data_IF_723972777925
#
_entry.id   IF_723972777925
#
_cell.length_a   1.000
_cell.length_b   1.000
_cell.length_c   1.000
_cell.angle_alpha   90.00
_cell.angle_beta   90.00
_cell.angle_gamma   90.00
#
_symmetry.space_group_name_H-M   'P 1'
#
loop_
_entity.id
_entity.type
_entity.pdbx_description
1 polymer ?
#
# COMPACT_ATOMS: atom_id res chain seq x y z
N UNK A 1 -14.32 -9.41 11.20
CA UNK A 1 -13.03 -10.10 11.09
C UNK A 1 -11.90 -9.16 11.88
N UNK A 2 -11.24 -9.77 12.69
CA UNK A 2 -10.27 -9.37 13.10
C UNK A 2 -9.11 -9.62 12.86
N UNK A 3 -7.85 -9.41 12.51
CA UNK A 3 -6.80 -9.91 12.58
C UNK A 3 -5.71 -9.01 13.25
N UNK A 4 -5.31 -10.04 14.08
CA UNK A 4 -3.36 -9.65 14.73
C UNK A 4 -2.92 -9.01 13.69
N UNK A 5 -2.02 -7.93 13.85
CA UNK A 5 -0.63 -7.45 13.22
C UNK A 5 0.05 -7.00 14.50
N UNK A 6 1.71 -7.43 13.84
CA UNK A 6 2.86 -6.99 14.67
C UNK A 6 3.04 -5.69 14.94
N UNK A 7 2.76 -4.93 13.61
CA UNK A 7 2.86 -3.53 13.54
C UNK A 7 1.43 -2.28 13.76
N UNK A 8 0.39 -3.04 13.55
CA UNK A 8 -0.52 -1.83 13.22
C UNK A 8 -1.64 -2.80 14.91
N UNK A 9 -1.15 -3.88 15.22
CA UNK A 9 -2.20 -4.58 16.59
C UNK A 9 -3.47 -5.13 15.95
N UNK A 10 -4.23 -4.88 16.35
CA UNK A 10 -5.78 -5.30 16.12
C UNK A 10 -6.28 -4.38 14.90
N UNK A 11 -6.59 -5.58 13.37
CA UNK A 11 -7.04 -4.84 12.89
C UNK A 11 -8.38 -5.10 12.15
N UNK A 12 -9.38 -4.42 12.11
CA UNK A 12 -10.79 -4.77 12.19
C UNK A 12 -11.20 -4.50 10.70
N UNK A 13 -11.69 -5.97 9.75
CA UNK A 13 -12.43 -5.91 8.81
C UNK A 13 -13.56 -6.21 8.20
N UNK A 14 -14.80 -5.51 7.82
CA UNK A 14 -15.45 -5.81 7.49
C UNK A 14 -15.68 -6.88 6.55
N UNK A 15 -17.50 -7.48 6.42
CA UNK A 15 -18.09 -8.50 6.21
C UNK A 15 -17.38 -8.58 4.50
N UNK A 16 -17.45 -8.22 3.85
CA UNK A 16 -16.69 -7.51 2.37
C UNK A 16 -15.36 -7.70 2.44
N UNK A 17 -14.75 -7.64 3.09
CA UNK A 17 -13.09 -7.28 2.83
C UNK A 17 -12.88 -8.83 3.45
N UNK A 18 -13.15 -9.17 4.60
CA UNK A 18 -13.21 -10.42 5.28
C UNK A 18 -13.34 -11.52 3.63
N UNK A 19 -14.44 -11.58 2.82
CA UNK A 19 -14.55 -12.33 1.90
C UNK A 19 -13.78 -12.24 0.46
N UNK A 20 -12.49 -11.10 0.80
CA UNK A 20 -11.72 -11.07 -0.25
C UNK A 20 -10.47 -11.94 0.17
N UNK A 21 -10.16 -11.14 1.96
CA UNK A 21 -8.70 -11.54 2.28
C UNK A 21 -9.15 -13.20 2.39
N UNK A 22 -10.28 -13.82 2.47
CA UNK A 22 -10.43 -15.62 2.33
C UNK A 22 -10.08 -16.04 1.38
N UNK A 23 -10.32 -15.75 -0.35
CA UNK A 23 -10.41 -15.79 -1.23
C UNK A 23 -9.23 -16.16 -1.77
N UNK A 24 -8.68 -17.47 -2.23
CA UNK A 24 -7.56 -18.54 -2.66
C UNK A 24 -6.54 -17.54 -3.26
N UNK A 25 -7.02 -16.41 -4.06
CA UNK A 25 -6.23 -15.27 -4.98
C UNK A 25 -5.23 -14.75 -4.09
N UNK A 26 -6.20 -14.08 -2.85
CA UNK A 26 -5.55 -13.05 -2.06
C UNK A 26 -4.84 -14.11 -0.94
N UNK A 27 -5.06 -15.29 -0.59
CA UNK A 27 -4.55 -16.13 0.41
C UNK A 27 -2.86 -16.18 -0.55
N UNK A 28 -2.96 -16.26 -1.75
CA UNK A 28 -1.29 -16.44 -2.52
C UNK A 28 -0.49 -15.92 -1.94
N UNK A 29 -0.62 -14.12 -1.53
CA UNK A 29 0.08 -13.61 -0.89
C UNK A 29 0.84 -14.32 0.01
N UNK A 30 0.78 -15.47 1.10
CA UNK A 30 0.99 -15.71 1.83
C UNK A 30 2.47 -16.51 1.61
N UNK A 31 2.30 -16.65 0.39
CA UNK A 31 3.80 -17.50 -0.03
C UNK A 31 4.33 -16.54 -0.83
N UNK A 32 4.14 -15.04 -0.61
CA UNK A 32 4.99 -14.11 -1.53
C UNK A 32 6.14 -13.35 -0.79
N UNK A 33 7.36 -13.41 -0.41
CA UNK A 33 7.80 -12.33 0.54
C UNK A 33 7.88 -11.22 0.07
N UNK A 34 7.81 -10.09 0.70
CA UNK A 34 8.02 -9.00 0.39
C UNK A 34 8.76 -8.27 -0.03
N UNK A 35 10.17 -8.81 0.18
CA UNK A 35 11.65 -8.28 -0.06
C UNK A 35 12.17 -9.61 -0.74
N UNK A 36 11.72 -10.55 -1.49
CA UNK A 36 12.31 -11.36 -2.48
C UNK A 36 13.53 -12.08 -1.97
N UNK A 37 14.71 -11.67 -1.90
CA UNK A 37 15.71 -12.59 -1.60
C UNK A 37 16.16 -12.01 -0.79
N UNK A 38 15.72 -10.60 0.08
CA UNK A 38 16.88 -10.18 0.72
C UNK A 38 16.69 -11.01 2.68
N UNK A 39 16.24 -11.87 2.61
CA UNK A 39 16.09 -13.04 3.71
C UNK A 39 17.69 -13.75 3.58
N UNK A 40 18.15 -13.75 2.22
CA UNK A 40 19.75 -13.94 2.16
C UNK A 40 20.79 -13.52 2.86
N UNK A 41 20.52 -12.02 3.33
CA UNK A 41 21.28 -11.05 3.94
C UNK A 41 20.67 -11.12 5.52
N UNK A 42 19.39 -10.71 5.46
CA UNK A 42 18.80 -10.49 6.88
C UNK A 42 17.28 -11.51 7.04
N UNK A 43 18.01 -12.73 7.95
CA UNK A 43 17.39 -13.71 7.72
C UNK A 43 16.03 -13.55 8.26
N UNK A 44 15.58 -12.71 8.73
CA UNK A 44 14.43 -12.15 9.54
C UNK A 44 13.51 -11.70 8.52
N UNK A 45 13.63 -11.05 7.51
CA UNK A 45 13.11 -10.25 6.29
C UNK A 45 12.20 -11.88 5.40
N UNK A 46 11.83 -12.55 6.72
CA UNK A 46 10.56 -13.53 5.44
C UNK A 46 9.01 -12.91 5.90
N UNK A 47 8.53 -11.95 6.18
CA UNK A 47 7.47 -11.67 6.24
C UNK A 47 7.47 -11.47 4.29
N UNK A 48 4.97 -11.56 4.72
CA UNK A 48 4.67 -11.36 3.25
C UNK A 48 3.91 -10.25 2.54
N UNK A 49 3.54 -10.63 1.54
CA UNK A 49 2.53 -9.40 0.79
C UNK A 49 1.55 -9.39 1.69
N UNK A 50 0.83 -10.49 1.77
CA UNK A 50 -0.11 -10.61 2.72
C UNK A 50 -0.47 -9.99 3.80
N UNK A 51 0.46 -10.31 5.00
CA UNK A 51 1.05 -9.15 6.05
C UNK A 51 0.56 -7.64 5.76
N UNK A 52 2.11 -7.33 4.65
CA UNK A 52 2.15 -6.05 4.42
C UNK A 52 0.42 -5.46 3.68
N UNK A 53 0.01 -6.31 2.49
CA UNK A 53 -1.43 -5.58 2.54
C UNK A 53 -2.41 -5.39 3.57
N UNK A 54 -2.78 -5.82 4.04
CA UNK A 54 -3.20 -5.71 5.82
C UNK A 54 -3.11 -4.59 6.74
N UNK A 55 -1.47 -4.30 6.17
CA UNK A 55 -1.30 -2.99 7.08
C UNK A 55 -1.20 -2.33 6.63
N UNK A 56 -1.30 -2.01 5.18
CA UNK A 56 -1.61 -0.74 4.50
C UNK A 56 -3.26 -0.33 4.47
N UNK A 57 -3.99 -1.27 4.09
CA UNK A 57 -5.58 -1.05 4.89
C UNK A 57 -5.46 -0.39 6.69
N UNK A 58 -4.71 -0.40 7.29
CA UNK A 58 -4.56 0.34 9.01
C UNK A 58 -4.01 1.28 8.48
N UNK A 59 -2.65 1.26 7.59
CA UNK A 59 -2.48 2.84 7.61
C UNK A 59 -3.30 3.92 6.57
N UNK A 60 -3.83 3.43 5.29
CA UNK A 60 -4.65 4.20 4.18
C UNK A 60 -5.89 4.78 5.56
N UNK A 61 -6.42 3.67 6.29
CA UNK A 61 -7.70 3.81 7.27
C UNK A 61 -7.68 5.35 8.28
N UNK A 62 -5.76 5.13 9.15
CA UNK A 62 -5.69 6.11 10.20
C UNK A 62 -5.31 7.57 9.09
N UNK A 63 -4.58 7.41 7.89
CA UNK A 63 -4.16 8.70 7.07
C UNK A 63 -5.76 9.39 6.57
N UNK A 64 -6.55 8.50 6.52
CA UNK A 64 -8.01 9.36 6.41
C UNK A 64 -9.01 9.62 7.12
N UNK A 65 -8.67 9.04 8.45
CA UNK A 65 -9.50 9.76 9.66
C UNK A 65 -8.48 10.44 10.35
N UNK A 66 -7.33 11.08 9.87
CA UNK A 66 -6.48 12.60 10.34
C UNK A 66 -6.90 13.19 9.41
N UNK A 67 -6.94 13.08 8.10
CA UNK A 67 -6.97 14.01 6.96
C UNK A 67 -8.77 14.65 7.26
N UNK A 68 -9.41 13.97 7.62
CA UNK A 68 -11.44 14.29 7.87
C UNK A 68 -11.33 14.83 9.37
N UNK A 69 -10.36 14.52 10.12
CA UNK A 69 -10.24 15.66 11.29
C UNK A 69 -9.92 17.00 11.48
N UNK A 70 -8.48 17.12 10.63
CA UNK A 70 -7.90 18.15 9.98
C UNK A 70 -8.63 18.94 9.02
N UNK A 71 -9.96 18.40 8.53
CA UNK A 71 -10.49 19.38 7.32
C UNK A 71 -11.86 18.23 6.97
N UNK A 72 -12.74 18.44 7.87
CA UNK A 72 -13.75 17.73 8.06
C UNK A 72 -15.04 17.69 6.83
N UNK A 73 -14.89 19.23 6.06
CA UNK A 73 -15.12 18.75 4.71
C UNK A 73 -14.51 17.98 3.36
N UNK A 74 -13.61 17.71 3.70
CA UNK A 74 -13.19 16.26 3.19
C UNK A 74 -13.71 14.74 3.38
N UNK A 75 -14.66 14.60 4.27
CA UNK A 75 -15.00 13.80 4.16
C UNK A 75 -16.82 12.94 3.36
N UNK A 76 -16.05 11.94 2.88
CA UNK A 76 -17.82 11.38 2.12
C UNK A 76 -17.76 9.92 2.73
N UNK A 77 -18.91 9.46 2.77
CA UNK A 77 -18.97 8.24 3.37
C UNK A 77 -18.70 6.96 2.14
N UNK A 78 -18.51 7.03 1.33
CA UNK A 78 -17.85 6.10 0.31
C UNK A 78 -16.28 6.11 0.20
N UNK A 79 -15.73 7.23 0.58
CA UNK A 79 -14.37 7.53 0.50
C UNK A 79 -13.36 6.36 1.13
N UNK A 80 -13.43 6.19 2.59
CA UNK A 80 -13.05 4.82 2.89
C UNK A 80 -12.86 3.84 2.59
N UNK A 81 -14.28 3.32 2.62
CA UNK A 81 -14.40 2.31 2.02
C UNK A 81 -13.76 1.84 0.12
N UNK A 82 -13.78 2.85 -0.45
CA UNK A 82 -12.95 2.88 -1.49
C UNK A 82 -11.46 2.68 -1.50
N UNK A 83 -10.87 3.73 -0.09
CA UNK A 83 -9.14 3.34 -0.19
C UNK A 83 -9.09 1.77 0.34
N UNK A 84 -9.63 1.43 1.50
CA UNK A 84 -9.43 0.03 1.98
C UNK A 84 -10.01 -1.03 1.05
N UNK A 85 -10.63 -0.75 -0.22
CA UNK A 85 -10.06 -1.73 -1.26
C UNK A 85 -8.98 -1.96 -1.63
N UNK A 86 -8.72 -0.35 -2.35
CA UNK A 86 -7.41 -0.11 -2.86
C UNK A 86 -6.54 -0.76 -2.38
N UNK A 87 -6.30 -0.55 -1.09
CA UNK A 87 -5.33 -1.18 -0.34
C UNK A 87 -5.25 -2.53 0.07
N UNK A 88 -6.51 -3.32 -0.33
CA UNK A 88 -6.41 -4.58 -0.38
C UNK A 88 -6.24 -5.54 -1.68
N UNK A 89 -5.86 -4.65 -2.80
CA UNK A 89 -5.57 -5.05 -3.99
C UNK A 89 -4.44 -4.74 -4.30
N UNK A 90 -3.89 -3.49 -4.33
CA UNK A 90 -2.29 -2.97 -4.48
C UNK A 90 -1.25 -3.91 -4.95
N UNK A 91 -1.34 -4.64 -4.04
CA UNK A 91 -0.65 -6.06 -4.16
C UNK A 91 -0.41 -7.51 -5.04
N UNK A 92 -1.89 -7.35 -5.03
CA UNK A 92 -2.56 -8.62 -5.36
C UNK A 92 -2.38 -9.25 -6.13
N UNK A 93 -1.67 -8.53 -6.88
CA UNK A 93 -0.99 -9.25 -8.69
C UNK A 93 0.35 -9.55 -9.14
N UNK A 94 0.99 -9.00 -7.87
CA UNK A 94 2.55 -9.60 -7.77
C UNK A 94 3.19 -11.29 -7.81
N UNK A 95 3.98 -11.34 -8.64
CA UNK A 95 4.27 -12.34 -8.93
C UNK A 95 5.16 -12.90 -8.24
N UNK A 96 5.72 -14.54 -7.58
CA UNK A 96 6.69 -14.95 -6.19
C UNK A 96 7.95 -13.87 -7.26
N UNK A 97 8.98 -14.13 -5.90
CA UNK A 97 9.49 -12.60 -5.73
C UNK A 97 9.27 -11.05 -6.54
N UNK A 98 8.85 -10.92 -6.65
CA UNK A 98 7.83 -9.41 -6.43
C UNK A 98 8.93 -8.72 -8.18
N UNK A 99 9.40 -7.80 -8.23
CA UNK A 99 10.02 -7.44 -9.44
C UNK A 99 11.23 -7.54 -9.72
N UNK A 100 11.64 -8.52 -8.99
CA UNK A 100 12.57 -9.77 -9.70
C UNK A 100 12.31 -10.77 -10.90
N UNK A 101 10.50 -10.78 -10.71
CA UNK A 101 9.71 -11.90 -11.66
C UNK A 101 9.47 -10.81 -12.58
N UNK A 102 9.25 -9.29 -12.35
CA UNK A 102 8.53 -8.42 -13.57
C UNK A 102 9.71 -8.04 -14.25
N UNK A 103 10.84 -8.05 -14.27
CA UNK A 103 12.20 -8.08 -15.15
C UNK A 103 12.30 -8.84 -16.13
N UNK A 104 11.71 -10.40 -16.10
CA UNK A 104 11.60 -11.19 -16.75
C UNK A 104 10.18 -11.35 -17.18
N UNK A 105 9.01 -10.52 -17.27
CA UNK A 105 7.75 -10.39 -17.59
C UNK A 105 7.65 -9.51 -18.58
N UNK A 106 6.64 -9.14 -19.76
CA UNK A 106 6.57 -7.94 -20.32
C UNK A 106 5.33 -7.50 -20.14
N UNK A 107 4.50 -7.99 -18.95
CA UNK A 107 3.23 -7.28 -18.52
C UNK A 107 4.04 -6.84 -16.78
N UNK A 108 3.49 -5.71 -16.53
CA UNK A 108 3.31 -5.60 -15.11
C UNK A 108 2.38 -5.92 -14.73
N UNK A 109 2.66 -5.24 -13.17
CA UNK A 109 1.46 -6.11 -12.30
C UNK A 109 0.06 -5.12 -12.00
N UNK A 110 0.58 -3.68 -12.39
CA UNK A 110 -0.45 -3.03 -12.40
C UNK A 110 -1.68 -3.10 -13.81
N UNK A 111 -1.23 -3.28 -14.96
CA UNK A 111 -1.96 -3.77 -15.79
C UNK A 111 -2.39 -5.01 -15.36
N UNK A 112 -2.23 -6.20 -14.86
CA UNK A 112 -2.80 -7.24 -14.19
C UNK A 112 -3.98 -6.81 -13.27
N UNK A 113 -4.03 -5.68 -12.62
CA UNK A 113 -4.69 -5.69 -11.84
C UNK A 113 -6.30 -5.14 -12.09
N UNK A 114 -6.70 -4.83 -13.55
CA UNK A 114 -8.17 -4.59 -13.88
C UNK A 114 -8.68 -5.65 -14.54
N UNK A 115 -7.97 -6.95 -14.44
CA UNK A 115 -8.33 -8.17 -14.97
C UNK A 115 -8.82 -8.74 -13.59
N UNK A 116 -7.80 -8.83 -12.37
CA UNK A 116 -8.05 -9.43 -11.16
C UNK A 116 -9.56 -8.99 -10.75
N UNK A 117 -9.51 -7.54 -10.48
CA UNK A 117 -10.53 -6.78 -10.07
C UNK A 117 -12.19 -7.35 -10.58
N UNK A 118 -11.84 -7.42 -12.04
CA UNK A 118 -13.18 -8.14 -12.92
C UNK A 118 -13.59 -9.26 -11.95
N UNK A 119 -12.53 -10.08 -11.61
CA UNK A 119 -12.92 -11.31 -10.57
C UNK A 119 -13.47 -11.08 -9.28
N UNK A 120 -13.43 -10.16 -8.71
CA UNK A 120 -13.74 -9.89 -7.87
C UNK A 120 -15.15 -8.90 -7.73
N UNK A 121 -15.54 -8.90 -8.80
CA UNK A 121 -16.63 -7.67 -9.28
C UNK A 121 -17.70 -7.54 -7.74
N UNK A 122 -18.40 -9.23 -7.20
CA UNK A 122 -19.19 -9.20 -6.70
C UNK A 122 -18.67 -8.75 -5.27
N UNK A 123 -17.76 -8.87 -4.57
CA UNK A 123 -17.50 -8.98 -3.80
C UNK A 123 -16.96 -7.09 -3.19
N UNK A 124 -16.81 -6.89 -4.35
CA UNK A 124 -16.61 -5.11 -4.04
C UNK A 124 -17.75 -4.62 -3.72
N UNK A 125 -18.02 -4.32 -2.08
CA UNK A 125 -19.11 -3.52 -1.88
C UNK A 125 -18.62 -1.86 -1.54
N UNK A 126 -19.03 -1.29 -2.16
CA UNK A 126 -18.33 0.84 -1.96
C UNK A 126 -19.57 0.97 -1.72
N UNK A 127 -20.39 1.83 -0.34
CA UNK A 127 -21.25 3.15 -1.25
C UNK A 127 -20.47 3.97 -2.17
N UNK A 128 -21.60 4.12 -2.87
CA UNK A 128 -20.99 4.27 -4.34
C UNK A 128 -21.98 5.59 -4.97
N UNK A 129 -21.55 6.81 -4.81
CA UNK A 129 -22.26 7.92 -5.61
C UNK A 129 -21.86 8.15 -6.75
N UNK A 130 -21.01 7.60 -6.81
CA UNK A 130 -20.69 7.90 -8.55
C UNK A 130 -21.31 6.79 -9.60
N UNK A 131 -21.56 7.52 -10.98
CA UNK A 131 -22.10 6.29 -11.91
C UNK A 131 -21.59 5.82 -12.29
N UNK A 132 -21.11 4.59 -11.43
CA UNK A 132 -20.29 3.26 -11.81
C UNK A 132 -19.97 2.06 -11.21
N UNK A 133 -19.56 1.19 -11.51
CA UNK A 133 -19.64 -0.27 -10.37
C UNK A 133 -18.44 0.39 -9.89
N UNK A 134 -18.33 -0.06 -8.65
CA UNK A 134 -17.94 -0.39 -7.20
C UNK A 134 -16.17 -0.99 -8.19
N UNK A 135 -16.26 -2.02 -8.35
CA UNK A 135 -14.89 -2.70 -8.87
C UNK A 135 -14.39 -1.20 -10.20
N UNK A 136 -15.34 -1.08 -10.94
CA UNK A 136 -14.36 0.17 -12.04
C UNK A 136 -13.98 1.51 -11.42
N UNK A 137 -14.76 1.57 -9.84
CA UNK A 137 -14.31 2.79 -9.19
C UNK A 137 -12.84 2.54 -8.58
N UNK A 138 -12.43 1.90 -8.10
CA UNK A 138 -11.50 1.66 -7.62
C UNK A 138 -10.09 1.30 -8.65
N UNK A 139 -10.69 0.76 -10.04
CA UNK A 139 -9.71 0.76 -11.25
C UNK A 139 -9.43 2.04 -11.33
N UNK A 140 -10.49 3.19 -11.47
CA UNK A 140 -10.69 4.71 -12.08
C UNK A 140 -9.65 5.00 -10.86
N UNK A 141 -9.48 4.79 -9.96
CA UNK A 141 -8.90 5.65 -9.30
C UNK A 141 -7.46 4.93 -8.67
N UNK A 142 -7.29 3.76 -8.85
CA UNK A 142 -5.93 3.20 -8.81
C UNK A 142 -4.90 3.78 -10.07
N UNK A 143 -5.73 3.47 -11.53
CA UNK A 143 -4.73 4.00 -12.47
C UNK A 143 -4.60 6.02 -12.58
N UNK A 144 -5.37 5.97 -12.07
CA UNK A 144 -4.35 7.34 -11.34
C UNK A 144 -4.69 8.78 -12.56
N UNK A 145 -3.50 9.56 -12.74
CA UNK A 145 -3.75 10.78 -14.01
C UNK A 145 -3.63 10.01 -15.40
N UNK A 146 -3.83 8.85 -15.79
CA UNK A 146 -3.84 8.15 -17.13
C UNK A 146 -4.90 7.81 -17.14
N UNK A 147 -6.23 8.07 -15.83
CA UNK A 147 -7.54 7.69 -16.38
C UNK A 147 -8.50 8.54 -16.60
N UNK A 148 -9.12 8.30 -18.04
CA UNK A 148 -10.56 9.65 -18.47
C UNK A 148 -10.90 10.20 -17.66
N UNK A 149 -11.21 9.73 -16.52
CA UNK A 149 -12.23 9.63 -15.54
C UNK A 149 -11.38 10.77 -14.10
N UNK A 150 -10.22 10.88 -14.56
CA UNK A 150 -9.51 12.03 -12.81
C UNK A 150 -9.36 13.41 -13.90
N UNK A 151 -10.70 13.87 -14.22
CA UNK A 151 -11.21 15.28 -13.55
C UNK A 151 -11.54 15.30 -12.55
N UNK A 152 -12.47 14.22 -11.86
CA UNK A 152 -12.84 14.71 -10.14
C UNK A 152 -11.46 15.12 -9.40
N UNK A 153 -11.43 16.41 -9.04
CA UNK A 153 -10.35 16.40 -7.93
C UNK A 153 -10.20 15.89 -6.54
N UNK A 154 -11.24 15.29 -6.08
CA UNK A 154 -11.74 14.34 -5.17
C UNK A 154 -10.87 13.11 -4.96
N UNK A 155 -11.47 12.33 -6.28
CA UNK A 155 -10.78 11.21 -6.82
C UNK A 155 -9.49 11.48 -6.71
N UNK A 156 -8.95 12.40 -7.12
CA UNK A 156 -7.46 12.89 -7.18
C UNK A 156 -6.99 12.85 -6.27
N UNK A 157 -7.50 13.46 -4.48
CA UNK A 157 -6.64 13.39 -3.44
C UNK A 157 -6.84 12.06 -3.03
N UNK A 158 -7.80 11.49 -3.52
CA UNK A 158 -7.63 9.44 -2.83
C UNK A 158 -7.24 8.91 -3.19
N UNK A 159 -6.19 9.11 -4.16
CA UNK A 159 -5.24 8.46 -5.56
C UNK A 159 -3.79 8.88 -4.66
N UNK A 160 -3.69 9.69 -4.40
CA UNK A 160 -2.92 10.59 -3.84
C UNK A 160 -2.28 9.48 -2.42
N UNK A 161 -3.61 8.47 -1.50
CA UNK A 161 -3.14 7.99 -0.17
C UNK A 161 -2.45 7.19 -0.65
N UNK A 162 -2.70 6.38 -1.92
CA UNK A 162 -2.30 5.10 -2.67
C UNK A 162 -0.87 5.42 -3.32
N UNK A 163 -0.41 5.95 -4.09
CA UNK A 163 0.26 6.64 -5.07
C UNK A 163 0.92 8.27 -4.64
N UNK A 164 1.25 8.78 -3.50
CA UNK A 164 1.94 9.69 -2.83
C UNK A 164 3.27 9.75 -2.89
N UNK A 165 3.62 11.23 -2.51
CA UNK A 165 5.03 11.53 -1.61
C UNK A 165 4.91 10.50 -0.05
N UNK A 166 3.85 10.87 0.27
CA UNK A 166 3.63 10.16 1.72
C UNK A 166 2.25 9.13 1.36
N UNK A 167 2.60 7.67 1.19
CA UNK A 167 1.36 7.33 0.92
C UNK A 167 1.16 5.87 2.01
N UNK A 168 0.08 4.96 2.05
CA UNK A 168 0.09 3.85 3.41
C UNK A 168 0.90 2.92 3.21
N UNK A 169 0.97 2.86 1.84
CA UNK A 169 2.06 1.68 1.58
C UNK A 169 3.45 1.81 1.23
N UNK A 170 4.27 3.08 1.68
CA UNK A 170 5.63 3.78 2.12
C UNK A 170 5.59 3.61 3.47
N UNK A 171 4.27 3.84 4.60
CA UNK A 171 4.08 4.32 5.88
C UNK A 171 4.09 2.50 6.28
N UNK A 172 3.51 1.77 5.41
CA UNK A 172 3.40 0.38 6.12
C UNK A 172 4.71 -0.59 5.93
N UNK A 173 5.41 -0.69 4.69
CA UNK A 173 6.29 -1.42 4.30
C UNK A 173 7.95 -0.70 4.94
N UNK A 174 7.90 0.88 5.52
CA UNK A 174 9.10 1.34 5.62
C UNK A 174 9.13 0.57 7.67
N UNK A 175 8.18 1.01 8.06
CA UNK A 175 8.56 0.07 9.31
C UNK A 175 8.16 -1.40 9.56
N UNK A 176 7.47 -2.25 8.72
CA UNK A 176 7.54 -3.74 8.88
C UNK A 176 8.81 -4.06 7.97
N UNK A 177 9.13 -3.59 7.21
CA UNK A 177 11.00 -4.11 6.74
C UNK A 177 11.73 -4.07 7.57
N UNK A 178 11.95 -2.82 8.39
CA UNK A 178 12.60 -2.49 9.32
C UNK A 178 12.81 -3.28 10.34
N UNK A 179 11.59 -3.42 11.21
CA UNK A 179 11.29 -4.52 11.76
C UNK A 179 11.65 -5.88 11.78
N UNK A 180 11.23 -6.46 10.57
CA UNK A 180 11.80 -7.48 10.02
C UNK A 180 13.56 -8.24 9.73
N UNK A 181 14.08 -7.03 8.75
CA UNK A 181 15.63 -6.77 8.52
C UNK A 181 16.47 -6.54 10.09
N UNK A 182 16.02 -6.09 11.06
CA UNK A 182 16.26 -5.77 12.52
C UNK A 182 16.89 -4.65 12.48
N UNK A 183 16.85 -3.75 11.78
CA UNK A 183 16.87 -2.51 11.63
C UNK A 183 16.12 -1.08 12.21
N UNK A 184 16.90 -0.04 12.75
CA UNK A 184 16.37 1.06 13.30
C UNK A 184 16.42 2.08 12.12
N UNK A 185 16.74 2.05 11.24
CA UNK A 185 16.60 3.05 10.13
C UNK A 185 15.42 3.48 9.45
N UNK A 186 14.40 2.29 9.81
CA UNK A 186 13.25 2.62 9.10
C UNK A 186 11.96 3.07 10.12
N UNK A 187 12.60 3.67 11.01
CA UNK A 187 11.30 4.09 12.09
C UNK A 187 11.84 5.35 12.28
N UNK A 188 10.17 5.62 11.87
CA UNK A 188 9.88 7.34 12.29
C UNK A 188 8.67 6.96 13.19
N UNK A 189 8.45 8.94 13.60
CA UNK A 189 7.34 9.00 14.11
C UNK A 189 5.88 8.87 13.33
N UNK A 190 5.27 7.98 12.77
CA UNK A 190 4.23 7.75 11.85
C UNK A 190 3.31 8.37 12.53
N UNK A 191 2.81 8.35 13.98
CA UNK A 191 1.56 8.80 15.01
C UNK A 191 1.73 10.38 14.50
N UNK A 192 2.48 11.05 14.71
CA UNK A 192 2.87 12.53 14.53
C UNK A 192 2.51 12.91 12.72
N UNK A 193 3.15 11.83 11.95
CA UNK A 193 3.25 12.11 10.45
C UNK A 193 1.76 12.51 10.23
N UNK A 194 1.30 11.19 10.60
CA UNK A 194 -0.42 10.52 9.78
C UNK A 194 -1.24 11.59 10.86
N UNK A 195 -0.78 12.67 12.50
CA UNK A 195 -1.82 13.32 12.82
C UNK A 195 -1.61 14.72 12.12
N UNK A 196 -0.86 15.26 11.63
CA UNK A 196 -0.71 16.35 10.64
C UNK A 196 -0.70 16.20 8.93
N UNK A 197 -1.63 15.08 8.60
CA UNK A 197 -2.04 15.13 7.45
C UNK A 197 -3.13 16.16 6.95
N UNK A 198 -3.26 16.32 5.72
CA UNK A 198 -4.85 17.50 5.34
C UNK A 198 -4.50 17.15 3.86
N UNK A 199 -5.19 17.86 3.38
CA UNK A 199 -5.57 17.92 1.49
C UNK A 199 -5.35 19.23 1.38
N UNK A 200 -4.17 19.88 -0.10
CA UNK A 200 -4.16 20.98 -0.40
C UNK A 200 -4.04 20.68 -2.23
N UNK A 201 -4.58 21.52 -2.96
CA UNK A 201 -4.92 21.40 -4.11
C UNK A 201 -4.92 19.83 -5.04
N UNK A 202 -5.76 19.30 -4.44
CA UNK A 202 -6.20 18.03 -4.49
C UNK A 202 -5.06 17.02 -4.26
N UNK A 203 -4.14 17.53 -3.25
CA UNK A 203 -3.38 16.55 -3.13
C UNK A 203 -3.04 16.37 -1.99
N UNK A 204 -2.53 14.85 -0.95
CA UNK A 204 -2.20 14.65 0.23
C UNK A 204 -1.27 16.01 0.29
N UNK A 205 -1.17 16.25 1.77
CA UNK A 205 -0.14 17.34 2.19
C UNK A 205 0.00 16.83 4.04
N UNK A 206 0.87 18.03 4.07
CA UNK A 206 1.03 18.26 6.14
C UNK A 206 0.91 19.71 6.23
N UNK A 207 0.58 19.73 7.77
CA UNK A 207 0.66 21.23 8.26
C UNK A 207 1.85 20.81 8.89
N UNK A 208 2.35 22.48 8.83
CA UNK A 208 3.48 22.68 9.49
C UNK A 208 3.82 22.36 10.79
N UNK A 209 3.17 21.66 11.45
CA UNK A 209 3.81 21.38 12.56
C UNK A 209 4.03 19.86 12.29
N UNK A 210 3.87 19.04 11.09
CA UNK A 210 4.32 17.47 10.61
C UNK A 210 5.85 18.00 10.16
N UNK A 211 6.50 18.59 9.84
CA UNK A 211 7.74 19.05 9.14
C UNK A 211 8.81 18.09 9.60
N UNK A 212 9.32 18.13 10.99
CA UNK A 212 10.00 17.47 11.79
C UNK A 212 9.71 15.78 11.59
N UNK A 213 8.77 15.13 11.34
CA UNK A 213 8.21 13.88 11.48
C UNK A 213 8.24 13.55 9.96
N UNK A 214 7.81 14.33 9.03
CA UNK A 214 8.36 14.11 7.37
C UNK A 214 9.84 14.23 7.44
N UNK A 215 10.89 14.87 8.19
CA UNK A 215 12.32 14.73 7.66
C UNK A 215 12.01 13.38 8.13
N UNK A 216 11.85 13.10 9.37
CA UNK A 216 12.15 11.78 10.23
C UNK A 216 11.61 10.67 8.68
N UNK A 217 10.48 10.60 8.30
CA UNK A 217 10.13 9.89 7.41
C UNK A 217 11.10 9.54 5.80
N UNK A 218 11.71 11.04 5.80
CA UNK A 218 12.68 10.79 4.45
C UNK A 218 13.68 10.35 5.14
N UNK A 219 14.62 10.66 5.99
CA UNK A 219 15.53 9.71 6.74
C UNK A 219 15.41 8.24 6.21
N UNK A 220 13.92 7.76 7.09
CA UNK A 220 13.66 6.33 7.28
C UNK A 220 14.38 6.12 5.84
N UNK A 221 13.02 6.61 4.50
CA UNK A 221 12.81 6.04 3.10
C UNK A 221 14.62 5.57 2.96
N UNK A 222 15.47 7.32 2.85
CA UNK A 222 16.74 7.08 2.43
C UNK A 222 17.65 5.85 3.02
N UNK A 223 17.79 5.69 4.23
CA UNK A 223 18.63 4.54 4.63
C UNK A 223 18.24 3.23 4.86
N UNK A 224 16.33 3.15 4.33
CA UNK A 224 16.09 1.76 4.22
C UNK A 224 16.48 1.31 2.32
N UNK A 225 16.28 2.32 1.68
CA UNK A 225 17.16 1.86 0.54
C UNK A 225 18.42 1.83 -0.04
N UNK A 226 19.20 2.45 0.90
CA UNK A 226 20.47 2.45 0.98
C UNK A 226 20.89 1.22 1.69
N UNK A 227 20.48 0.70 2.56
CA UNK A 227 21.10 -0.56 3.88
C UNK A 227 19.88 -2.27 3.09
N UNK A 228 18.81 -1.83 2.60
CA UNK A 228 18.21 -3.09 2.39
C UNK A 228 18.02 -2.83 1.01
N UNK A 229 17.39 -2.38 0.52
CA UNK A 229 16.77 -2.13 -1.03
C UNK A 229 17.77 -2.28 -2.09
N UNK A 230 18.98 -1.97 -1.69
CA UNK A 230 20.01 -1.67 -3.00
C UNK A 230 20.87 -2.37 -1.94
N UNK A 231 20.75 -3.41 -1.09
CA UNK A 231 21.88 -4.07 -0.25
C UNK A 231 23.13 -5.04 -2.04
N UNK A 232 24.67 -4.91 -2.14
CA UNK A 232 25.19 -5.78 -2.96
C UNK A 232 24.78 -6.91 -3.04
N UNK A 233 24.44 -7.61 -1.95
CA UNK A 233 24.42 -8.72 -2.12
C UNK A 233 23.05 -9.66 -2.39
N UNK A 234 22.04 -8.74 -2.03
CA UNK A 234 20.75 -8.84 -2.61
C UNK A 234 20.44 -8.67 -3.91
N UNK A 235 20.87 -7.58 -4.29
CA UNK A 235 21.46 -7.30 -5.93
C UNK A 235 21.92 -8.44 -6.73
N UNK A 236 22.94 -9.17 -5.77
CA UNK A 236 23.74 -10.35 -6.62
C UNK A 236 23.15 -11.39 -7.23
N UNK A 237 21.91 -11.86 -5.75
CA UNK A 237 21.18 -13.17 -5.65
C UNK A 237 20.08 -12.52 -6.71
N UNK A 238 19.51 -11.17 -6.80
CA UNK A 238 18.59 -10.84 -7.84
C UNK A 238 19.00 -11.01 -9.60
N UNK A 239 19.93 -10.75 -9.78
CA UNK A 239 20.38 -10.49 -11.05
C UNK A 239 20.84 -11.98 -11.51
N UNK A 240 21.05 -13.13 -10.64
CA UNK A 240 21.63 -14.58 -10.51
C UNK A 240 20.42 -15.30 -10.97
N UNK A 241 19.61 -15.02 -10.25
CA UNK A 241 17.67 -15.13 -10.93
C UNK A 241 17.44 -14.91 -11.97
N UNK A 242 17.70 -13.47 -12.48
CA UNK A 242 17.26 -13.15 -13.81
C UNK A 242 18.03 -13.49 -15.01
N UNK A 243 19.12 -13.84 -14.76
CA UNK A 243 20.21 -14.68 -15.67
C UNK A 243 19.59 -16.21 -16.21
N UNK A 244 19.43 -16.54 -15.32
CA UNK A 244 18.92 -18.34 -15.19
C UNK A 244 17.92 -18.61 -15.54
N UNK A 245 16.77 -17.87 -16.00
CA UNK A 245 15.60 -18.10 -16.18
C UNK A 245 15.26 -17.72 -17.47
#
# INVERSE_FOLDING_TARGET
MVIRDNIHGDIDFSPAEAKIIQNRWFQRLRQIKQLAFADHVFPGATHTRFAHSLGVVQCVTDMYKAVCKNDPTFYRESDLPLLRMMALFHDLCHPPFSHASEELSTIEHEERLTEALELFKDMIIIPNDYNCKAYELVDQVYQGYGSVYMRDKHLMALHSFMDGFIDADKLDYLERDALHCGLRYGNFDRQDLVSSLTINDDNLAITSDGVSALESFVLARYYMFKEVYYHPDERIVRIMYCEEM
#
